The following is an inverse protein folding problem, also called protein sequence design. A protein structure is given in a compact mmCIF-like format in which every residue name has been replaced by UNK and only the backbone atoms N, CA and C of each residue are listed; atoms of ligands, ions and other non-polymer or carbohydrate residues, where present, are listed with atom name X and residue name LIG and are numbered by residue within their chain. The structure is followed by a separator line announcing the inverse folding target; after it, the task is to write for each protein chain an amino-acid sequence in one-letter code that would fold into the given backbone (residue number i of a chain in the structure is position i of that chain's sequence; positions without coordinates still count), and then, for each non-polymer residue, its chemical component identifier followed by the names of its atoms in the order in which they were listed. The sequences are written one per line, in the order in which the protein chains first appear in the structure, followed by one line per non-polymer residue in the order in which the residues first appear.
data_IF_740351813302
#
_entry.id   IF_740351813302
#
_cell.length_a   1.000
_cell.length_b   1.000
_cell.length_c   1.000
_cell.angle_alpha   90.00
_cell.angle_beta   90.00
_cell.angle_gamma   90.00
#
_symmetry.space_group_name_H-M   'P 1'
#
loop_
_entity.id
_entity.type
_entity.pdbx_description
1 polymer ?
#
# COMPACT_ATOMS: atom_id res chain seq x y z
N UNK A 1 -10.74 21.58 -4.24
CA UNK A 1 -11.59 21.67 -3.35
C UNK A 1 -10.51 21.79 -2.05
N UNK A 2 -10.84 22.74 -1.29
CA UNK A 2 -9.73 23.42 -0.30
C UNK A 2 -10.30 23.47 1.20
N UNK A 3 -11.45 22.61 1.51
CA UNK A 3 -12.17 22.63 2.80
C UNK A 3 -11.19 21.28 3.94
N UNK A 4 -10.93 21.81 4.95
CA UNK A 4 -10.10 21.18 5.85
C UNK A 4 -10.93 19.38 6.50
N UNK A 5 -12.45 19.54 6.38
CA UNK A 5 -12.79 18.16 6.44
C UNK A 5 -13.90 18.00 5.32
N UNK A 6 -13.64 18.79 4.05
CA UNK A 6 -14.37 18.15 3.18
C UNK A 6 -14.84 17.04 2.93
N UNK A 7 -15.75 16.09 2.46
CA UNK A 7 -16.24 14.75 2.49
C UNK A 7 -15.80 13.91 4.08
N UNK A 8 -17.02 13.79 4.93
CA UNK A 8 -17.03 12.94 5.57
C UNK A 8 -18.09 12.13 6.53
N UNK A 9 -18.47 11.01 6.83
CA UNK A 9 -19.22 9.95 6.73
C UNK A 9 -20.50 10.11 6.05
N UNK A 10 -19.66 10.24 4.76
CA UNK A 10 -20.91 10.61 2.91
C UNK A 10 -20.70 9.04 2.85
N UNK A 11 -21.66 9.18 1.64
CA UNK A 11 -22.07 8.25 1.04
C UNK A 11 -22.22 8.28 -0.54
N UNK A 12 -21.97 7.18 -1.14
CA UNK A 12 -22.57 7.61 -2.77
C UNK A 12 -21.37 8.43 -3.17
N UNK A 13 -20.36 8.69 -3.32
CA UNK A 13 -19.30 9.92 -3.76
C UNK A 13 -18.78 9.61 -5.16
N UNK A 14 -18.99 10.55 -5.88
CA UNK A 14 -17.68 10.43 -6.91
C UNK A 14 -17.31 12.06 -7.38
N UNK A 15 -15.63 12.02 -7.50
CA UNK A 15 -15.20 13.10 -7.61
C UNK A 15 -14.08 12.48 -8.74
N UNK A 16 -14.00 13.57 -9.52
CA UNK A 16 -14.03 13.31 -11.30
C UNK A 16 -13.16 14.88 -11.30
N UNK A 17 -12.05 14.89 -12.44
CA UNK A 17 -11.36 16.14 -12.69
C UNK A 17 -11.16 17.05 -11.91
N UNK A 18 -10.52 16.42 -10.60
CA UNK A 18 -10.69 17.45 -9.29
C UNK A 18 -9.05 17.78 -8.68
N UNK A 19 -8.63 18.69 -8.30
CA UNK A 19 -7.78 18.85 -7.50
C UNK A 19 -8.54 19.08 -5.90
N UNK A 20 -7.96 18.37 -5.32
CA UNK A 20 -7.91 18.40 -3.29
C UNK A 20 -6.75 19.01 -2.74
N UNK A 21 -6.43 19.60 -2.23
CA UNK A 21 -6.02 20.31 -1.08
C UNK A 21 -6.67 20.66 0.40
N UNK A 22 -6.49 19.30 1.40
CA UNK A 22 -7.15 19.10 2.84
C UNK A 22 -6.56 18.60 3.72
N UNK A 23 -6.26 18.69 4.84
CA UNK A 23 -5.41 18.17 6.10
C UNK A 23 -6.00 16.45 6.10
N UNK A 24 -7.74 16.93 6.02
CA UNK A 24 -8.24 15.57 6.29
C UNK A 24 -9.83 15.84 5.29
N UNK A 25 -9.19 14.35 4.44
CA UNK A 25 -10.70 14.66 3.40
C UNK A 25 -11.10 12.06 3.47
N UNK A 26 -12.61 12.38 2.70
CA UNK A 26 -12.94 10.91 3.10
C UNK A 26 -13.21 10.61 4.37
N UNK A 27 -13.20 10.53 5.38
CA UNK A 27 -13.24 10.06 6.45
C UNK A 27 -14.28 9.08 6.56
N UNK A 28 -14.42 7.73 7.15
CA UNK A 28 -15.69 7.41 7.72
C UNK A 28 -16.46 6.88 6.15
N UNK A 29 -16.10 7.58 5.72
CA UNK A 29 -17.32 7.60 4.18
C UNK A 29 -17.19 6.58 3.26
N UNK A 30 -18.37 5.63 2.56
CA UNK A 30 -18.72 4.80 2.04
C UNK A 30 -18.81 4.95 0.34
N UNK A 31 -18.72 3.97 -0.35
CA UNK A 31 -19.07 3.95 -2.25
C UNK A 31 -18.32 5.31 -2.62
N UNK A 32 -16.80 4.97 -2.69
CA UNK A 32 -16.37 6.06 -3.30
C UNK A 32 -15.71 6.12 -4.51
N UNK A 33 -15.96 6.73 -5.33
CA UNK A 33 -15.09 7.00 -6.98
C UNK A 33 -14.61 8.26 -6.56
N UNK A 34 -12.87 7.94 -7.51
CA UNK A 34 -12.17 9.08 -7.28
C UNK A 34 -11.42 8.67 -8.84
N UNK A 35 -11.67 9.65 -10.35
CA UNK A 35 -11.21 9.32 -10.89
C UNK A 35 -10.25 10.54 -11.49
N UNK A 36 -9.30 10.75 -12.09
CA UNK A 36 -8.69 11.98 -12.95
C UNK A 36 -8.20 12.73 -11.96
N UNK A 37 -7.74 12.50 -10.78
CA UNK A 37 -7.91 13.91 -9.52
C UNK A 37 -6.49 13.87 -9.14
N UNK A 38 -5.71 14.62 -8.52
CA UNK A 38 -4.73 14.93 -7.76
C UNK A 38 -5.25 15.57 -6.09
N UNK A 39 -4.62 15.16 -5.54
CA UNK A 39 -5.36 14.70 -4.43
C UNK A 39 -3.48 15.62 -3.25
N UNK A 40 -3.47 16.20 -2.13
CA UNK A 40 -2.62 16.69 -0.98
C UNK A 40 -3.46 16.80 0.28
N UNK A 41 -3.04 15.53 0.83
CA UNK A 41 -3.64 15.75 2.69
C UNK A 41 -2.45 14.67 3.69
N UNK A 42 -3.12 15.30 4.52
CA UNK A 42 -2.01 14.95 6.02
C UNK A 42 -3.30 13.44 6.69
N UNK A 43 -4.09 13.05 6.23
CA UNK A 43 -5.08 12.12 6.43
C UNK A 43 -5.98 11.86 5.37
N UNK A 44 -5.95 10.67 4.71
CA UNK A 44 -6.92 10.93 3.57
C UNK A 44 -7.71 9.38 3.90
N UNK A 45 -8.87 9.53 3.71
CA UNK A 45 -9.56 7.94 2.88
C UNK A 45 -9.61 7.21 4.49
N UNK A 46 -9.66 7.75 5.77
CA UNK A 46 -9.70 6.89 6.87
C UNK A 46 -10.63 6.18 7.51
N UNK A 47 -11.10 4.94 7.69
CA UNK A 47 -11.73 3.98 7.83
C UNK A 47 -12.66 4.40 6.68
N UNK A 48 -12.25 4.55 5.20
CA UNK A 48 -13.20 4.22 3.98
C UNK A 48 -13.46 3.14 3.65
N UNK A 49 -14.59 2.90 2.96
CA UNK A 49 -15.37 1.60 2.75
C UNK A 49 -15.88 1.45 1.05
N UNK A 50 -15.77 0.05 0.49
CA UNK A 50 -15.81 0.15 -1.25
C UNK A 50 -15.15 1.48 -1.99
N UNK A 51 -14.18 1.67 -1.73
CA UNK A 51 -13.77 2.77 -2.55
C UNK A 51 -12.83 2.47 -4.29
N UNK A 52 -13.02 3.21 -5.11
CA UNK A 52 -12.36 2.71 -6.33
C UNK A 52 -11.42 4.54 -7.12
N UNK A 53 -10.31 3.63 -6.75
CA UNK A 53 -9.27 5.12 -7.28
C UNK A 53 -8.75 4.65 -8.97
N UNK A 54 -8.86 5.74 -9.79
CA UNK A 54 -8.40 5.64 -11.18
C UNK A 54 -7.67 6.74 -11.84
N UNK A 55 -6.32 6.29 -12.27
CA UNK A 55 -5.49 7.72 -12.39
C UNK A 55 -5.71 9.24 -11.46
N UNK A 56 -4.69 8.31 -10.21
CA UNK A 56 -5.03 9.82 -9.12
C UNK A 56 -3.33 9.80 -8.54
N UNK A 57 -3.08 10.93 -8.30
CA UNK A 57 -1.58 11.37 -7.43
C UNK A 57 -2.08 11.86 -6.58
N UNK A 58 -1.37 11.07 -5.35
CA UNK A 58 -1.56 11.57 -4.06
C UNK A 58 -0.17 11.65 -3.52
N UNK A 59 -0.41 13.25 -2.81
CA UNK A 59 0.54 13.20 -2.01
C UNK A 59 0.53 13.80 -0.47
N UNK A 60 1.01 13.21 0.28
CA UNK A 60 0.50 13.20 2.00
C UNK A 60 1.33 12.95 2.57
N UNK A 61 0.72 12.15 4.17
CA UNK A 61 1.47 11.44 5.40
C UNK A 61 0.60 10.01 5.68
N UNK A 62 -0.75 10.29 6.13
CA UNK A 62 -0.73 9.00 6.63
C UNK A 62 -2.24 8.74 5.82
N UNK A 63 -2.44 8.08 4.89
CA UNK A 63 -3.23 7.93 3.76
C UNK A 63 -4.10 6.57 4.10
N UNK A 64 -5.01 6.25 3.74
CA UNK A 64 -5.98 4.44 3.39
C UNK A 64 -5.99 4.04 4.86
N UNK A 65 -5.58 4.58 6.15
CA UNK A 65 -5.73 4.08 7.28
C UNK A 65 -7.05 3.19 7.61
N UNK A 66 -7.05 1.82 7.88
CA UNK A 66 -8.12 1.28 8.24
C UNK A 66 -9.11 1.09 6.98
N UNK A 67 -8.64 1.18 5.54
CA UNK A 67 -9.22 1.09 4.50
C UNK A 67 -9.95 -0.09 3.89
N UNK A 68 -10.87 -0.24 3.96
CA UNK A 68 -11.87 -2.09 3.74
C UNK A 68 -12.19 -2.00 1.75
N UNK A 69 -12.51 -3.24 1.70
CA UNK A 69 -12.87 -2.98 0.31
C UNK A 69 -12.58 -2.13 -1.36
N UNK A 70 -11.22 -1.92 -1.38
CA UNK A 70 -10.84 -0.78 -2.32
C UNK A 70 -9.70 -1.24 -3.25
N UNK A 71 -10.26 -0.71 -4.18
CA UNK A 71 -9.68 -1.01 -5.53
C UNK A 71 -9.01 0.02 -6.24
N UNK A 72 -7.50 0.40 -6.24
CA UNK A 72 -6.57 1.76 -7.26
C UNK A 72 -6.11 1.12 -8.09
N UNK A 73 -6.31 1.93 -9.32
CA UNK A 73 -5.40 1.55 -10.21
C UNK A 73 -4.80 2.80 -11.26
N UNK A 74 -3.55 2.61 -11.67
CA UNK A 74 -2.98 3.78 -12.46
C UNK A 74 -2.42 4.91 -11.80
N UNK A 75 -2.21 4.42 -10.38
CA UNK A 75 -1.86 5.56 -9.31
C UNK A 75 -0.43 6.07 -8.81
N UNK A 76 -0.10 6.98 -8.66
CA UNK A 76 1.04 7.41 -8.00
C UNK A 76 0.63 8.17 -6.24
N UNK A 77 1.00 7.04 -5.54
CA UNK A 77 0.88 7.46 -3.84
C UNK A 77 2.49 7.98 -3.33
N UNK A 78 2.61 9.63 -3.05
CA UNK A 78 3.81 9.06 -2.47
C UNK A 78 3.30 9.86 -1.09
N UNK A 79 3.15 9.24 0.39
CA UNK A 79 2.93 9.56 1.56
C UNK A 79 3.82 8.88 2.34
N UNK A 80 3.89 9.13 3.84
CA UNK A 80 4.48 8.61 4.74
C UNK A 80 4.30 7.30 4.86
N UNK A 81 2.96 7.07 5.44
CA UNK A 81 2.85 5.43 5.71
C UNK A 81 1.17 5.20 4.48
N UNK A 82 0.83 4.41 4.03
CA UNK A 82 0.18 4.38 3.46
C UNK A 82 -0.88 2.53 3.98
N UNK A 83 -2.27 2.43 3.76
CA UNK A 83 -2.59 0.97 4.12
C UNK A 83 -2.60 0.69 5.48
N UNK A 84 -1.91 0.75 6.39
CA UNK A 84 -2.17 0.97 7.69
C UNK A 84 -3.56 0.01 8.30
N UNK A 85 -3.91 -1.24 8.84
CA UNK A 85 -4.66 -1.96 9.02
C UNK A 85 -5.85 -1.83 7.76
N UNK A 86 -5.20 -2.08 6.93
CA UNK A 86 -6.34 -2.48 5.55
C UNK A 86 -6.83 -3.84 5.33
N UNK A 87 -7.32 -3.64 4.92
CA UNK A 87 -8.53 -5.12 4.48
C UNK A 87 -9.01 -5.22 2.81
N UNK A 88 -8.65 -6.12 2.25
CA UNK A 88 -9.12 -6.54 1.16
C UNK A 88 -9.01 -5.41 0.50
N UNK A 89 -7.62 -5.25 -0.07
CA UNK A 89 -7.35 -3.89 -1.04
C UNK A 89 -6.70 -4.41 -2.09
N UNK A 90 -6.44 -3.97 -3.57
CA UNK A 90 -6.03 -4.56 -4.11
C UNK A 90 -5.74 -2.63 -5.17
N UNK A 91 -4.12 -2.70 -5.61
CA UNK A 91 -3.20 -1.76 -6.14
C UNK A 91 -3.32 -2.38 -7.43
N UNK A 92 -3.04 -1.92 -8.24
CA UNK A 92 -2.70 -2.24 -9.77
C UNK A 92 -2.08 -1.04 -10.58
N UNK A 93 -1.23 -1.74 -11.17
CA UNK A 93 0.07 -0.55 -12.10
C UNK A 93 0.28 0.80 -11.60
N UNK A 94 0.61 0.52 -10.04
CA UNK A 94 1.04 2.00 -9.62
C UNK A 94 2.30 2.23 -9.12
N UNK A 95 2.74 3.37 -8.67
CA UNK A 95 3.54 3.52 -7.95
C UNK A 95 3.42 4.03 -6.80
N UNK A 96 4.24 3.47 -5.27
CA UNK A 96 3.60 3.57 -4.16
C UNK A 96 4.81 3.89 -3.26
N UNK A 97 4.93 4.84 -2.66
CA UNK A 97 5.79 5.46 -2.00
C UNK A 97 5.82 5.70 -0.55
N UNK A 98 6.53 5.44 0.42
CA UNK A 98 6.17 5.21 1.52
C UNK A 98 6.66 4.76 2.59
N UNK A 99 7.06 4.93 3.84
CA UNK A 99 7.79 4.61 4.88
C UNK A 99 6.61 3.62 5.51
N UNK A 100 6.90 2.53 6.45
CA UNK A 100 6.05 1.77 6.67
C UNK A 100 4.65 1.25 6.12
N UNK A 101 4.90 1.18 4.99
CA UNK A 101 3.86 0.92 4.09
C UNK A 101 3.19 -0.56 4.65
N UNK A 102 1.79 -0.51 4.44
CA UNK A 102 0.59 -1.59 4.60
C UNK A 102 0.76 -2.45 5.50
N UNK A 103 0.92 -1.84 6.56
CA UNK A 103 1.47 -2.65 8.66
C UNK A 103 0.23 -2.95 8.84
N UNK A 104 -0.09 -4.11 8.93
CA UNK A 104 -0.80 -4.93 9.85
C UNK A 104 -2.11 -5.11 8.34
N UNK A 105 -2.04 -4.90 7.49
CA UNK A 105 -2.64 -5.07 6.49
C UNK A 105 -3.32 -6.69 6.38
N UNK A 106 -4.37 -7.02 5.71
CA UNK A 106 -5.13 -8.33 5.53
C UNK A 106 -5.84 -8.36 4.23
N UNK A 107 -4.98 -9.43 3.39
CA UNK A 107 -5.89 -9.03 2.14
C UNK A 107 -5.42 -8.51 1.30
N UNK A 108 -4.06 -7.26 1.67
CA UNK A 108 -3.65 -7.18 0.44
C UNK A 108 -2.90 -7.65 -0.44
N UNK A 109 -2.98 -7.19 -2.12
CA UNK A 109 -2.46 -7.10 -3.17
C UNK A 109 -1.75 -6.06 -3.78
N UNK A 110 -0.83 -6.01 -4.25
CA UNK A 110 -0.08 -5.29 -5.07
C UNK A 110 0.25 -5.74 -6.33
N UNK A 111 -0.47 -5.40 -7.91
CA UNK A 111 -0.10 -6.19 -9.09
C UNK A 111 0.60 -5.00 -9.88
N UNK A 112 1.65 -5.13 -10.21
CA UNK A 112 2.28 -4.70 -11.55
C UNK A 112 2.85 -3.35 -10.79
N UNK A 113 3.37 -3.21 -9.37
CA UNK A 113 3.59 -2.06 -8.94
C UNK A 113 5.25 -1.54 -8.58
N UNK A 114 5.45 -0.37 -8.22
CA UNK A 114 6.33 -0.43 -7.80
C UNK A 114 6.40 0.83 -6.40
N UNK A 115 6.98 -0.27 -5.56
CA UNK A 115 7.23 -0.05 -4.05
C UNK A 115 8.49 0.64 -3.89
N UNK A 116 8.33 1.60 -3.15
CA UNK A 116 9.59 2.38 -2.63
C UNK A 116 9.61 3.07 -0.67
N UNK A 117 10.65 2.66 -0.58
CA UNK A 117 10.82 3.34 1.15
C UNK A 117 11.14 2.11 2.21
N UNK A 118 11.22 2.64 3.21
CA UNK A 118 11.75 1.90 4.22
C UNK A 118 10.94 1.43 4.90
N UNK A 119 11.08 -0.41 5.41
CA UNK A 119 10.22 -0.94 6.38
C UNK A 119 9.05 -1.20 5.49
N UNK A 120 8.81 -1.33 4.00
CA UNK A 120 7.43 -2.03 3.36
C UNK A 120 6.92 -2.93 4.15
N UNK A 121 5.60 -3.29 4.32
CA UNK A 121 4.64 -4.64 4.47
C UNK A 121 4.64 -5.68 5.36
N UNK A 122 5.27 -4.93 6.79
CA UNK A 122 5.33 -5.29 7.90
C UNK A 122 4.01 -5.99 8.42
N UNK A 123 3.97 -7.18 9.12
CA UNK A 123 3.23 -7.96 9.66
C UNK A 123 1.36 -7.81 9.13
N UNK A 124 1.66 -8.34 7.63
CA UNK A 124 0.67 -8.56 6.95
C UNK A 124 0.19 -9.82 6.64
N UNK A 125 -0.72 -10.34 6.71
CA UNK A 125 -1.75 -11.34 6.08
C UNK A 125 -2.39 -11.29 5.12
N UNK A 126 -2.19 -12.46 4.58
CA UNK A 126 -2.24 -12.75 3.38
C UNK A 126 -2.10 -11.90 1.71
N UNK A 127 -1.00 -11.15 2.38
CA UNK A 127 -0.33 -10.81 1.18
C UNK A 127 0.04 -11.31 0.33
N UNK A 128 0.15 -10.46 -1.50
CA UNK A 128 0.14 -11.02 -2.86
C UNK A 128 0.79 -10.02 -3.30
N UNK A 129 2.50 -10.15 -3.91
CA UNK A 129 2.51 -8.93 -4.70
C UNK A 129 3.09 -9.88 -6.24
N UNK A 130 2.16 -9.42 -7.30
CA UNK A 130 2.33 -9.78 -8.34
C UNK A 130 3.46 -8.78 -9.39
N UNK A 131 4.56 -9.34 -10.01
CA UNK A 131 4.99 -8.98 -10.51
C UNK A 131 5.62 -7.54 -10.45
N UNK A 132 5.96 -7.26 -8.86
CA UNK A 132 6.05 -6.13 -8.68
C UNK A 132 7.91 -5.14 -8.48
N UNK A 133 7.92 -4.65 -8.27
CA UNK A 133 9.63 -3.44 -8.41
C UNK A 133 9.77 -3.08 -6.66
N UNK A 134 10.69 -3.17 -6.36
CA UNK A 134 11.03 -2.76 -4.77
C UNK A 134 12.05 -2.20 -4.64
N UNK A 135 12.05 -0.65 -5.01
CA UNK A 135 13.17 0.58 -4.88
C UNK A 135 13.53 0.26 -3.32
N UNK A 136 14.75 1.17 -3.05
CA UNK A 136 15.10 1.57 -1.91
C UNK A 136 14.36 0.98 -0.67
N UNK A 137 14.26 -0.47 -0.55
CA UNK A 137 13.11 -1.10 0.77
C UNK A 137 14.47 -1.99 1.05
N UNK A 138 14.17 -1.71 2.63
CA UNK A 138 15.03 -2.29 3.16
C UNK A 138 13.90 -2.82 4.59
N UNK A 139 14.37 -3.64 4.94
CA UNK A 139 13.96 -4.36 6.53
C UNK A 139 12.20 -5.16 5.95
N UNK A 140 12.06 -5.44 4.91
CA UNK A 140 10.51 -5.78 4.22
C UNK A 140 10.21 -7.14 4.68
N UNK A 141 8.59 -6.99 5.00
CA UNK A 141 7.95 -8.27 4.99
C UNK A 141 8.46 -8.43 6.69
N UNK A 142 8.38 -8.17 7.67
CA UNK A 142 8.66 -8.56 8.98
C UNK A 142 7.09 -9.38 9.70
N UNK A 143 7.37 -10.44 9.83
CA UNK A 143 6.12 -11.93 10.38
C UNK A 143 4.97 -11.36 9.73
N UNK A 144 5.37 -11.30 8.34
CA UNK A 144 3.72 -11.12 7.42
C UNK A 144 3.89 -12.63 6.33
N UNK A 145 2.71 -12.92 6.50
CA UNK A 145 2.00 -14.14 5.47
C UNK A 145 1.77 -13.85 3.83
N UNK A 146 2.85 -13.93 3.09
CA UNK A 146 3.46 -13.46 1.80
C UNK A 146 3.43 -14.45 0.60
N UNK A 147 2.89 -13.88 -0.60
CA UNK A 147 3.35 -14.49 -2.12
C UNK A 147 4.13 -13.99 -2.68
N UNK A 148 4.85 -13.36 -2.79
CA UNK A 148 5.54 -12.36 -3.84
C UNK A 148 6.58 -12.96 -5.08
N UNK A 149 6.35 -12.47 -5.68
CA UNK A 149 7.14 -12.16 -7.20
C UNK A 149 7.82 -10.92 -7.55
N UNK A 150 8.92 -10.40 -7.34
CA UNK A 150 9.81 -9.06 -7.39
C UNK A 150 10.59 -9.49 -8.62
N UNK A 151 10.94 -8.59 -9.50
CA UNK A 151 11.61 -8.11 -10.91
C UNK A 151 13.02 -7.60 -10.47
N UNK A 152 13.15 -7.12 -9.60
CA UNK A 152 14.27 -6.33 -9.30
C UNK A 152 15.06 -6.81 -8.00
N UNK A 153 16.34 -6.81 -7.41
CA UNK A 153 17.32 -7.05 -6.05
C UNK A 153 16.30 -6.01 -5.16
N UNK A 154 16.48 -6.57 -3.85
CA UNK A 154 15.85 -5.85 -2.45
C UNK A 154 16.93 -5.50 -1.76
N UNK A 155 17.32 -4.54 -0.70
CA UNK A 155 18.07 -4.19 0.10
C UNK A 155 17.79 -4.96 1.25
N UNK A 156 16.88 -5.23 1.84
CA UNK A 156 16.65 -6.33 2.67
C UNK A 156 15.33 -6.86 3.05
N UNK A 157 15.47 -8.24 3.46
CA UNK A 157 14.14 -9.11 4.07
C UNK A 157 13.98 -9.10 5.43
N UNK A 158 12.92 -9.25 5.85
CA UNK A 158 13.13 -9.82 7.82
C UNK A 158 12.56 -10.26 8.08
N UNK A 159 12.44 -11.43 8.22
CA UNK A 159 11.68 -12.18 9.17
C UNK A 159 10.28 -12.47 9.36
N UNK A 160 10.05 -12.97 7.46
CA UNK A 160 8.95 -13.18 6.76
C UNK A 160 8.01 -14.61 7.61
N UNK A 161 7.26 -14.42 7.81
CA UNK A 161 6.35 -15.50 9.02
C UNK A 161 5.87 -16.84 7.80
N UNK A 162 5.70 -16.88 7.12
CA UNK A 162 5.12 -17.73 6.10
C UNK A 162 5.27 -17.43 4.35
N UNK A 163 5.27 -18.43 3.74
CA UNK A 163 4.85 -18.53 2.42
C UNK A 163 6.07 -18.04 1.84
N UNK A 164 6.28 -17.32 -0.58
CA UNK A 164 7.34 -17.46 -0.75
C UNK A 164 7.52 -16.08 -1.44
N UNK A 165 8.81 -15.98 -1.57
CA UNK A 165 9.12 -14.77 -1.90
C UNK A 165 10.26 -15.34 -2.91
N UNK A 166 9.79 -14.53 -4.19
CA UNK A 166 10.85 -15.30 -5.80
C UNK A 166 11.50 -13.74 -5.74
N UNK A 167 12.22 -13.36 -6.29
CA UNK A 167 13.23 -12.32 -6.15
C UNK A 167 14.26 -12.69 -6.57
N UNK A 168 15.22 -11.57 -7.88
CA UNK A 168 16.54 -12.05 -8.43
C UNK A 168 17.98 -12.35 -7.05
N UNK A 169 17.91 -10.92 -6.21
CA UNK A 169 18.99 -10.86 -5.13
C UNK A 169 18.27 -10.15 -3.85
N UNK A 170 18.93 -10.49 -2.87
CA UNK A 170 18.38 -9.88 -1.75
C UNK A 170 19.98 -9.22 -1.16
N UNK A 171 20.30 -8.23 -0.50
CA UNK A 171 21.32 -7.84 -0.18
C UNK A 171 21.78 -8.45 1.21
N UNK A 172 20.84 -8.39 1.99
CA UNK A 172 20.86 -8.71 3.20
C UNK A 172 19.06 -9.20 3.82
N UNK A 173 19.30 -10.52 4.52
CA UNK A 173 18.34 -11.76 4.43
C UNK A 173 18.42 -11.87 6.58
N UNK A 174 17.74 -10.92 7.07
CA UNK A 174 17.38 -11.63 8.13
C UNK A 174 16.21 -12.33 8.81
N UNK A 175 16.93 -13.38 9.75
CA UNK A 175 15.98 -14.77 9.32
C UNK A 175 16.62 -14.63 11.51
N UNK A 176 16.06 -13.81 12.41
CA UNK A 176 16.54 -13.69 13.95
C UNK A 176 15.26 -14.41 14.77
N UNK A 177 13.84 -14.00 13.89
CA UNK A 177 13.10 -14.81 14.61
C UNK A 177 12.46 -16.46 14.08
N UNK A 178 12.17 -17.16 15.74
CA UNK A 178 12.27 -18.41 15.23
C UNK A 178 11.07 -18.95 14.67
N UNK A 179 10.07 -18.07 14.23
CA UNK A 179 8.70 -18.18 13.45
C UNK A 179 8.58 -17.30 12.14
N UNK A 180 10.00 -17.10 12.03
CA UNK A 180 10.37 -16.83 10.48
C UNK A 180 10.52 -18.00 9.35
N UNK A 181 9.74 -18.35 8.87
CA UNK A 181 9.21 -19.63 8.39
C UNK A 181 8.93 -19.60 6.54
N UNK A 182 9.18 -18.35 6.37
CA UNK A 182 8.92 -18.27 4.64
C UNK A 182 9.96 -18.79 3.59
N UNK A 183 9.81 -18.75 2.35
CA UNK A 183 11.08 -19.82 1.42
C UNK A 183 11.16 -18.11 0.46
N UNK A 184 12.23 -17.86 0.89
CA UNK A 184 13.10 -16.89 -0.14
C UNK A 184 13.79 -17.26 -1.06
N UNK A 185 13.62 -17.36 -2.20
CA UNK A 185 13.90 -17.61 -3.45
C UNK A 185 14.67 -17.22 -4.63
N UNK A 186 16.00 -16.91 -4.44
CA UNK A 186 17.12 -16.23 -5.48
C UNK A 186 16.86 -16.76 -7.14
N UNK A 187 15.80 -16.19 -7.97
CA UNK A 187 16.56 -16.17 -9.72
C UNK A 187 17.13 -15.61 -9.83
N UNK A 188 18.51 -15.34 -10.38
CA UNK A 188 19.62 -15.08 -10.92
C UNK A 188 18.81 -14.78 -12.17
#
# INVERSE_FOLDING_TARGET
MHGIKALRECNDIVIKDCQINSSEFGWMSRNIQVKDAKAISEYFMMRAENVRFENVEFTGKYSFQYLKDAYLENCVLDTKDAFWHSENVWVKNSVVKGEYLAWYSHGLVLENCKIIGTQPLCYCEDLKLINCEMIDTDLAFEKSTVKATIKNSVLSIKNPKEGEIIVPAVKEIIMDDPFAKANIIQNR
#
